data_IF_141321768799
#
_entry.id   IF_141321768799
#
_cell.length_a   1.000
_cell.length_b   1.000
_cell.length_c   1.000
_cell.angle_alpha   90.00
_cell.angle_beta   90.00
_cell.angle_gamma   90.00
#
_symmetry.space_group_name_H-M   'P 1'
#
loop_
_entity.id
_entity.type
_entity.pdbx_description
1 polymer ?
#
# COMPACT_ATOMS: atom_id res chain seq x y z
N UNK A 1 -20.25 34.13 -8.00
CA UNK A 1 -20.36 33.70 -6.83
C UNK A 1 -19.09 33.87 -5.90
N UNK A 2 -19.44 34.46 -4.69
CA UNK A 2 -18.41 34.95 -3.72
C UNK A 2 -18.03 34.03 -2.88
N UNK A 3 -16.74 33.21 -3.19
CA UNK A 3 -16.06 32.31 -1.93
C UNK A 3 -15.82 32.89 -0.63
N UNK A 4 -16.45 32.41 0.57
CA UNK A 4 -16.46 32.86 2.06
C UNK A 4 -15.51 32.08 2.38
N UNK A 5 -14.79 32.26 3.51
CA UNK A 5 -13.55 31.35 4.25
C UNK A 5 -14.38 30.02 4.91
N UNK A 6 -13.71 28.97 5.06
CA UNK A 6 -13.67 27.95 5.79
C UNK A 6 -14.21 28.56 7.45
N UNK A 7 -15.60 27.83 7.23
CA UNK A 7 -16.78 27.77 8.35
C UNK A 7 -15.52 26.85 8.82
N UNK A 8 -15.55 27.00 10.22
CA UNK A 8 -14.93 26.49 11.73
C UNK A 8 -15.87 26.00 12.15
N UNK A 9 -17.00 25.26 11.52
CA UNK A 9 -17.84 24.50 12.10
C UNK A 9 -17.24 22.51 11.52
N UNK A 10 -16.39 21.48 12.64
CA UNK A 10 -15.87 20.65 12.24
C UNK A 10 -17.06 19.68 11.97
N UNK A 11 -18.35 19.90 12.16
CA UNK A 11 -19.59 18.83 11.89
C UNK A 11 -19.92 19.05 10.63
N UNK A 12 -19.45 19.35 9.40
CA UNK A 12 -20.29 19.56 8.03
C UNK A 12 -18.96 18.67 7.47
N UNK A 13 -20.04 17.23 6.98
CA UNK A 13 -19.50 16.36 5.57
C UNK A 13 -19.81 16.62 4.41
N UNK A 14 -18.86 16.35 3.72
CA UNK A 14 -19.11 16.38 2.07
C UNK A 14 -19.93 15.43 1.30
N UNK A 15 -21.08 15.81 0.93
CA UNK A 15 -22.14 14.89 0.07
C UNK A 15 -21.58 14.79 -1.21
N UNK A 16 -21.48 13.37 -1.65
CA UNK A 16 -21.22 12.70 -3.23
C UNK A 16 -22.34 11.82 -3.75
N UNK A 17 -22.46 12.24 -5.10
CA UNK A 17 -23.74 11.50 -6.03
C UNK A 17 -22.51 10.71 -6.36
N UNK A 18 -22.94 9.26 -6.51
CA UNK A 18 -22.42 8.16 -7.06
C UNK A 18 -23.22 7.41 -7.87
N UNK A 19 -23.29 7.01 -9.23
CA UNK A 19 -24.40 6.43 -9.80
C UNK A 19 -23.61 5.14 -10.84
N UNK A 20 -24.32 4.30 -10.29
CA UNK A 20 -24.04 3.02 -10.70
C UNK A 20 -24.86 1.75 -10.61
N UNK A 21 -24.38 -0.10 -11.71
CA UNK A 21 -25.79 -0.29 -11.32
C UNK A 21 -26.07 -0.80 -9.95
N UNK A 22 -27.59 -1.33 -9.91
CA UNK A 22 -28.35 -1.49 -9.20
C UNK A 22 -27.37 -2.59 -8.99
N UNK A 23 -27.50 -2.62 -6.92
CA UNK A 23 -27.31 -3.47 -5.56
C UNK A 23 -25.74 -3.52 -5.32
N UNK A 24 -24.87 -2.66 -6.10
CA UNK A 24 -23.20 -2.83 -5.93
C UNK A 24 -22.72 -1.99 -5.34
N UNK A 25 -23.27 -0.75 -4.77
CA UNK A 25 -23.00 0.44 -3.83
C UNK A 25 -22.98 0.18 -2.51
N UNK A 26 -22.61 -0.15 -1.68
CA UNK A 26 -22.80 -0.05 0.15
C UNK A 26 -22.66 1.08 0.29
N UNK A 27 -23.67 2.28 0.61
CA UNK A 27 -23.74 3.11 0.79
C UNK A 27 -23.59 3.61 2.47
N UNK A 28 -23.08 4.56 3.12
CA UNK A 28 -22.74 4.56 4.39
C UNK A 28 -24.70 5.04 5.05
N UNK A 29 -25.37 5.62 4.09
CA UNK A 29 -26.97 5.89 4.04
C UNK A 29 -28.03 4.87 3.88
N UNK A 30 -27.36 4.07 3.50
CA UNK A 30 -28.46 2.86 2.66
C UNK A 30 -29.68 3.54 1.86
N UNK A 31 -29.50 4.58 1.45
CA UNK A 31 -31.00 5.24 0.64
C UNK A 31 -30.60 4.88 -0.80
N UNK A 32 -31.39 4.20 -1.70
CA UNK A 32 -31.25 3.99 -3.26
C UNK A 32 -32.38 4.40 -3.24
N UNK A 33 -32.79 5.00 -4.22
CA UNK A 33 -33.79 5.62 -5.78
C UNK A 33 -32.91 5.39 -6.47
N UNK A 34 -33.60 4.02 -7.48
CA UNK A 34 -33.29 3.72 -8.84
C UNK A 34 -31.50 3.21 -8.90
N UNK A 35 -30.84 3.95 -9.93
CA UNK A 35 -29.40 3.73 -9.98
C UNK A 35 -28.94 5.37 -9.07
N UNK A 36 -29.54 5.53 -8.64
CA UNK A 36 -28.68 6.57 -7.42
C UNK A 36 -28.85 6.51 -6.04
N UNK A 37 -27.57 6.53 -5.74
CA UNK A 37 -26.95 6.01 -4.27
C UNK A 37 -25.83 7.09 -4.13
N UNK A 38 -26.16 7.71 -2.37
CA UNK A 38 -26.19 9.01 -1.71
C UNK A 38 -24.83 8.29 -0.66
N UNK A 39 -24.31 8.33 -1.05
CA UNK A 39 -23.11 7.96 0.38
C UNK A 39 -21.84 9.41 0.43
N UNK A 40 -21.74 9.51 2.11
CA UNK A 40 -20.23 10.05 2.76
C UNK A 40 -19.36 9.18 1.89
N UNK A 41 -18.45 10.16 1.76
CA UNK A 41 -16.98 9.60 1.99
C UNK A 41 -16.71 9.58 3.25
N UNK A 42 -15.83 8.89 3.97
CA UNK A 42 -15.45 8.68 5.39
C UNK A 42 -14.21 9.31 5.08
N UNK A 43 -14.07 10.80 4.70
CA UNK A 43 -12.78 11.69 5.22
C UNK A 43 -12.23 11.79 6.48
N UNK A 44 -13.01 12.01 7.44
CA UNK A 44 -12.62 11.88 8.73
C UNK A 44 -11.59 11.12 9.27
N UNK A 45 -12.16 9.59 8.93
CA UNK A 45 -11.39 8.24 8.67
C UNK A 45 -10.36 7.94 8.46
N UNK A 46 -10.37 8.11 7.30
CA UNK A 46 -9.29 8.54 6.43
C UNK A 46 -7.96 9.48 6.88
N UNK A 47 -8.37 10.93 7.47
CA UNK A 47 -7.69 11.81 8.17
C UNK A 47 -6.93 11.13 9.53
N UNK A 48 -7.81 10.60 10.41
CA UNK A 48 -7.31 9.80 11.23
C UNK A 48 -6.32 8.94 11.09
N UNK A 49 -6.73 7.90 10.13
CA UNK A 49 -5.42 6.86 9.84
C UNK A 49 -4.16 7.34 9.33
N UNK A 50 -4.26 8.77 8.63
CA UNK A 50 -2.83 9.06 8.27
C UNK A 50 -2.35 9.68 9.52
N UNK A 51 -3.06 10.45 10.45
CA UNK A 51 -2.63 10.82 11.60
C UNK A 51 -1.70 10.33 12.20
N UNK A 52 -2.62 8.52 12.55
CA UNK A 52 -1.72 7.53 13.27
C UNK A 52 -0.92 7.00 12.80
N UNK A 53 -0.54 6.83 11.34
CA UNK A 53 0.72 5.96 10.42
C UNK A 53 1.72 6.12 11.13
N UNK A 54 2.23 7.04 11.80
CA UNK A 54 3.30 6.82 12.68
C UNK A 54 3.97 5.93 13.72
N UNK A 55 2.26 5.90 14.64
CA UNK A 55 2.61 5.38 15.40
C UNK A 55 2.01 3.99 15.32
N UNK A 56 1.15 3.39 14.15
CA UNK A 56 1.33 1.90 13.67
C UNK A 56 2.50 1.34 13.57
N UNK A 57 3.42 1.99 12.89
CA UNK A 57 4.60 1.77 11.89
C UNK A 57 5.38 1.53 13.47
N UNK A 58 5.65 1.50 14.85
CA UNK A 58 5.91 1.31 15.90
C UNK A 58 5.75 -0.55 15.85
N UNK A 59 4.52 -0.90 15.51
CA UNK A 59 3.84 -2.43 15.74
C UNK A 59 4.58 -2.97 14.03
N UNK A 60 4.42 -4.14 14.53
CA UNK A 60 4.74 -5.11 13.07
C UNK A 60 3.53 -5.02 12.16
N UNK A 61 1.94 -5.01 12.84
CA UNK A 61 0.92 -5.18 12.10
C UNK A 61 0.32 -3.99 11.64
N UNK A 62 0.98 -2.64 12.20
CA UNK A 62 1.23 -1.28 11.60
C UNK A 62 2.38 -1.15 9.74
N UNK A 63 3.18 -2.11 9.97
CA UNK A 63 3.80 -2.20 8.77
C UNK A 63 2.73 -3.11 7.87
N UNK A 64 2.20 -4.39 8.26
CA UNK A 64 1.18 -5.57 7.19
C UNK A 64 0.63 -4.40 6.86
N UNK A 65 -0.47 -3.17 7.45
CA UNK A 65 -1.12 -2.45 7.07
C UNK A 65 -0.55 -1.85 5.94
N UNK A 66 0.28 -1.07 6.41
CA UNK A 66 0.82 0.02 4.96
C UNK A 66 1.38 -0.26 3.91
N UNK A 67 1.55 -2.13 4.38
CA UNK A 67 1.95 -2.73 2.60
C UNK A 67 0.93 -2.98 2.10
N UNK A 68 -0.61 -3.44 2.33
CA UNK A 68 -1.63 -3.38 1.87
C UNK A 68 -2.31 -2.22 1.54
N UNK A 69 -1.88 -1.14 1.99
CA UNK A 69 -2.70 0.03 1.94
C UNK A 69 -3.33 0.87 0.76
N UNK A 70 -2.74 0.85 -0.62
CA UNK A 70 -3.28 0.86 -1.83
C UNK A 70 -4.20 0.05 -2.46
N UNK A 71 -4.22 -1.14 -2.01
CA UNK A 71 -4.80 -2.12 -1.93
C UNK A 71 -5.77 -2.73 -1.38
N UNK A 72 -5.92 -2.53 -0.11
CA UNK A 72 -6.73 -3.69 0.88
C UNK A 72 -6.57 -2.21 1.94
N UNK A 73 -7.64 -1.43 1.56
CA UNK A 73 -7.69 -0.15 2.76
C UNK A 73 -8.54 -1.02 4.59
N UNK A 74 -8.87 0.13 4.78
CA UNK A 74 -9.33 -0.16 6.65
C UNK A 74 -10.75 -0.31 6.67
N UNK A 75 -11.30 0.51 5.57
CA UNK A 75 -12.74 0.47 5.55
C UNK A 75 -13.27 -0.23 4.49
N UNK A 76 -12.84 -0.97 3.78
CA UNK A 76 -13.14 -1.80 2.88
C UNK A 76 -12.89 -1.89 1.11
N UNK A 77 -12.35 -0.27 0.98
CA UNK A 77 -11.48 -0.11 -0.19
C UNK A 77 -10.31 0.42 0.43
N UNK A 78 -9.52 0.16 -0.79
CA UNK A 78 -8.20 0.48 -0.37
C UNK A 78 -8.07 2.26 -0.81
N UNK A 79 -6.82 2.91 -0.59
CA UNK A 79 -6.80 4.33 -1.25
C UNK A 79 -5.63 3.97 -2.40
N UNK A 80 -6.71 3.66 -3.36
CA UNK A 80 -6.14 3.25 -4.98
C UNK A 80 -5.20 4.97 -5.20
N UNK A 81 -5.29 6.53 -4.88
CA UNK A 81 -5.19 7.45 -5.56
C UNK A 81 -6.20 8.43 -5.34
N UNK A 82 -5.82 9.52 -6.42
CA UNK A 82 -6.88 10.78 -6.32
C UNK A 82 -7.47 10.45 -7.54
N UNK A 83 -7.85 9.22 -8.36
CA UNK A 83 -8.31 9.50 -9.84
C UNK A 83 -9.79 8.86 -9.71
N UNK A 84 -10.87 8.69 -8.10
CA UNK A 84 -12.02 8.52 -8.49
C UNK A 84 -12.94 9.60 -8.22
N UNK A 85 -13.99 9.35 -7.09
CA UNK A 85 -14.69 9.50 -6.14
C UNK A 85 -13.95 10.98 -5.63
N UNK A 86 -12.96 11.31 -4.77
CA UNK A 86 -11.69 11.76 -4.62
C UNK A 86 -11.75 13.04 -5.41
N UNK A 87 -11.20 12.87 -6.35
CA UNK A 87 -10.86 13.72 -7.31
C UNK A 87 -12.37 14.81 -7.83
N UNK A 88 -13.58 14.52 -7.74
CA UNK A 88 -14.63 14.82 -7.92
C UNK A 88 -14.70 15.66 -6.35
N UNK A 89 -14.89 15.32 -5.22
CA UNK A 89 -14.73 16.06 -4.11
C UNK A 89 -13.63 17.29 -3.98
N UNK A 90 -12.67 17.50 -4.43
CA UNK A 90 -12.10 18.35 -4.74
C UNK A 90 -11.87 19.20 -6.21
N UNK A 91 -11.95 20.40 -5.68
CA UNK A 91 -11.91 21.63 -6.35
C UNK A 91 -9.86 22.05 -6.37
N UNK A 92 -9.14 22.10 -7.25
CA UNK A 92 -7.78 22.71 -7.27
C UNK A 92 -8.25 24.19 -7.34
N UNK A 93 -7.57 25.03 -6.38
CA UNK A 93 -7.45 26.72 -6.02
C UNK A 93 -5.85 26.98 -5.90
N UNK A 94 -6.37 28.32 -6.18
CA UNK A 94 -5.05 29.32 -6.81
C UNK A 94 -3.94 28.61 -7.64
N UNK A 95 -3.20 28.17 -7.50
CA UNK A 95 -2.00 27.94 -8.11
C UNK A 95 -1.96 26.65 -9.17
N UNK A 96 -2.65 25.83 -8.09
CA UNK A 96 -3.39 24.23 -9.35
C UNK A 96 -4.42 24.66 -9.79
N UNK A 97 -5.25 25.90 -9.90
CA UNK A 97 -6.44 26.55 -10.82
C UNK A 97 -5.80 26.03 -12.32
N UNK A 98 -4.71 26.45 -12.85
CA UNK A 98 -4.40 26.14 -14.11
C UNK A 98 -4.44 24.48 -14.36
N UNK A 99 -3.85 23.76 -13.57
CA UNK A 99 -3.43 22.39 -13.72
C UNK A 99 -4.98 21.71 -13.98
N UNK A 100 -5.93 22.49 -13.02
CA UNK A 100 -7.30 21.36 -13.19
C UNK A 100 -6.90 20.19 -12.66
N UNK A 101 -7.57 19.10 -13.50
CA UNK A 101 -7.72 17.85 -13.10
C UNK A 101 -6.08 17.33 -13.13
N UNK A 102 -5.11 17.86 -13.64
CA UNK A 102 -3.50 17.42 -13.76
C UNK A 102 -2.98 17.50 -12.33
N UNK A 103 -3.57 18.06 -11.78
CA UNK A 103 -2.51 18.20 -10.18
C UNK A 103 -3.15 16.75 -9.50
N UNK A 104 -4.50 16.33 -9.66
CA UNK A 104 -5.04 14.57 -9.42
C UNK A 104 -3.85 13.98 -10.18
N UNK A 105 -3.73 13.52 -11.11
CA UNK A 105 -2.52 13.06 -11.95
C UNK A 105 -1.35 12.88 -11.67
N UNK A 106 -0.78 14.28 -11.46
CA UNK A 106 0.42 14.35 -10.67
C UNK A 106 0.80 13.44 -9.31
N UNK A 107 -0.41 13.84 -8.60
CA UNK A 107 -0.19 13.28 -7.23
C UNK A 107 -1.01 11.84 -7.09
N UNK A 108 -1.26 11.20 -8.44
CA UNK A 108 -1.53 10.21 -7.99
C UNK A 108 -0.20 9.62 -8.25
N UNK A 109 0.57 10.09 -9.79
CA UNK A 109 1.32 9.61 -10.43
C UNK A 109 2.46 9.61 -9.01
N UNK A 110 2.45 10.44 -8.25
CA UNK A 110 3.99 10.91 -7.23
C UNK A 110 3.43 9.93 -6.32
N UNK A 111 2.32 9.49 -5.97
CA UNK A 111 1.84 8.40 -4.81
C UNK A 111 2.51 7.28 -5.12
N UNK A 112 2.20 6.72 -6.60
CA UNK A 112 2.10 5.35 -6.97
C UNK A 112 4.12 4.85 -7.35
N UNK A 113 5.20 6.46 -7.64
CA UNK A 113 6.06 6.26 -7.52
C UNK A 113 6.62 6.42 -6.64
N UNK A 114 6.24 6.76 -5.58
CA UNK A 114 6.67 6.73 -4.28
C UNK A 114 5.93 5.29 -3.92
N UNK A 115 5.00 4.18 -3.61
CA UNK A 115 4.93 3.41 -2.97
C UNK A 115 5.25 2.42 -4.45
N UNK A 116 5.90 2.57 -5.10
CA UNK A 116 6.36 1.02 -5.87
C UNK A 116 7.97 1.36 -5.70
N UNK A 117 8.82 2.24 -5.44
CA UNK A 117 10.35 2.51 -4.97
C UNK A 117 10.03 2.02 -3.48
N UNK A 118 8.88 1.91 -2.67
CA UNK A 118 9.16 1.38 -1.38
C UNK A 118 8.94 -0.11 -1.50
N UNK A 119 7.99 -0.85 -2.41
CA UNK A 119 8.52 -2.17 -2.68
C UNK A 119 9.48 -2.64 -3.26
N UNK A 120 10.03 -1.80 -4.10
CA UNK A 120 11.81 -1.96 -4.43
C UNK A 120 12.30 -2.17 -3.68
N UNK A 121 12.29 -1.02 -2.58
CA UNK A 121 13.04 -0.98 -1.56
C UNK A 121 13.12 -2.06 -0.42
N UNK A 122 11.76 -2.84 -0.16
CA UNK A 122 11.35 -4.02 0.26
C UNK A 122 12.01 -5.45 0.18
N UNK A 123 11.58 -5.24 -1.49
CA UNK A 123 12.19 -6.60 -2.39
C UNK A 123 13.85 -6.85 -2.10
N UNK A 124 14.17 -5.34 -2.12
CA UNK A 124 15.90 -5.51 -1.89
C UNK A 124 16.44 -5.91 -0.77
N UNK A 125 15.38 -5.79 0.26
CA UNK A 125 15.61 -6.18 2.00
C UNK A 125 15.69 -7.43 2.21
N UNK A 126 15.17 -8.33 1.11
CA UNK A 126 14.66 -9.74 1.16
C UNK A 126 16.18 -10.22 1.11
N UNK A 127 16.49 -11.62 2.09
CA UNK A 127 17.54 -12.48 2.44
C UNK A 127 17.64 -13.68 0.95
N UNK A 128 17.63 -12.86 0.06
CA UNK A 128 17.81 -13.41 -1.30
C UNK A 128 19.24 -13.15 -2.31
N UNK A 129 20.09 -13.95 -2.56
CA UNK A 129 21.04 -13.46 -3.46
C UNK A 129 20.30 -13.63 -5.13
N UNK A 130 20.36 -12.70 -5.86
CA UNK A 130 21.52 -11.10 -5.80
C UNK A 130 21.32 -9.71 -4.83
N UNK A 131 19.74 -9.94 -4.31
CA UNK A 131 19.52 -8.56 -3.71
C UNK A 131 19.93 -8.64 -2.51
N UNK A 132 20.35 -7.01 -2.44
CA UNK A 132 21.11 -6.39 -1.52
C UNK A 132 21.73 -7.15 -0.23
N UNK A 133 20.19 -7.40 0.33
CA UNK A 133 19.74 -8.08 1.73
C UNK A 133 20.08 -9.43 1.85
N UNK A 134 20.41 -10.12 0.47
CA UNK A 134 21.18 -11.33 0.90
C UNK A 134 22.39 -11.38 1.40
N UNK A 135 23.18 -10.31 0.96
CA UNK A 135 24.43 -9.85 1.17
C UNK A 135 24.66 -9.85 3.22
N UNK A 136 23.68 -8.83 3.15
CA UNK A 136 23.46 -7.98 4.40
C UNK A 136 23.61 -9.19 5.16
N UNK A 137 22.13 -10.51 5.38
CA UNK A 137 21.97 -11.27 5.89
C UNK A 137 23.36 -12.18 6.01
N UNK A 138 23.52 -12.55 4.78
CA UNK A 138 24.95 -13.52 5.01
C UNK A 138 25.85 -13.00 5.65
N UNK A 139 26.17 -11.67 6.18
CA UNK A 139 27.18 -11.26 6.75
C UNK A 139 26.80 -11.41 8.15
N UNK A 140 25.37 -10.99 8.56
CA UNK A 140 24.81 -11.12 9.76
C UNK A 140 25.10 -12.93 10.22
N UNK A 141 24.56 -14.06 9.46
CA UNK A 141 24.59 -15.55 9.47
C UNK A 141 25.77 -15.70 9.83
N UNK A 142 26.74 -15.23 8.92
CA UNK A 142 27.87 -15.66 9.35
C UNK A 142 28.68 -15.15 10.75
N UNK A 143 28.37 -13.86 11.13
CA UNK A 143 28.32 -13.56 12.11
C UNK A 143 28.44 -14.11 13.44
N UNK A 144 26.88 -14.34 13.50
CA UNK A 144 26.45 -15.48 14.71
C UNK A 144 27.02 -16.46 14.33
N UNK A 145 26.55 -17.83 13.40
CA UNK A 145 27.22 -18.85 13.52
C UNK A 145 28.91 -18.83 13.50
N UNK A 146 29.74 -17.99 13.41
CA UNK A 146 30.99 -17.78 13.88
C UNK A 146 31.34 -17.45 15.30
N UNK A 147 30.23 -16.60 16.13
CA UNK A 147 30.59 -16.44 17.40
C UNK A 147 29.54 -17.89 18.18
N UNK A 148 29.02 -18.39 17.62
CA UNK A 148 28.42 -19.62 18.29
C UNK A 148 29.34 -21.30 18.08
N UNK A 149 30.08 -21.12 17.18
CA UNK A 149 30.78 -22.40 16.38
C UNK A 149 32.41 -21.87 16.76
N UNK A 150 33.22 -21.03 16.92
CA UNK A 150 34.44 -20.23 16.77
C UNK A 150 35.37 -21.10 16.11
N UNK A 151 34.63 -21.66 14.53
CA UNK A 151 35.28 -21.72 13.20
C UNK A 151 34.67 -21.12 12.27
N UNK A 152 35.71 -20.26 11.82
CA UNK A 152 35.30 -19.31 10.74
C UNK A 152 35.02 -19.57 9.15
N UNK A 153 36.10 -21.34 8.87
CA UNK A 153 35.10 -21.84 7.82
C UNK A 153 33.83 -22.49 7.68
N UNK A 154 33.83 -23.37 9.16
CA UNK A 154 32.40 -23.75 8.80
C UNK A 154 31.18 -22.85 8.74
N UNK A 155 31.31 -21.30 9.83
CA UNK A 155 30.46 -20.08 9.83
C UNK A 155 30.35 -19.73 8.52
N UNK A 156 31.21 -19.93 7.46
CA UNK A 156 31.07 -19.32 6.25
C UNK A 156 30.25 -19.85 5.34
N UNK A 157 30.73 -21.47 5.35
CA UNK A 157 29.88 -22.58 4.45
C UNK A 157 28.65 -22.67 5.26
N UNK A 158 28.20 -22.95 6.05
CA UNK A 158 26.69 -22.79 7.25
C UNK A 158 26.02 -21.49 6.35
N UNK A 159 26.48 -20.34 6.87
CA UNK A 159 25.78 -18.84 6.09
C UNK A 159 25.94 -18.92 4.57
N UNK A 160 26.67 -19.27 3.90
CA UNK A 160 26.23 -19.29 2.36
C UNK A 160 25.47 -20.03 2.23
N UNK A 161 25.41 -21.19 2.71
CA UNK A 161 24.18 -22.29 2.06
C UNK A 161 22.61 -21.97 3.07
N UNK A 162 22.76 -21.32 3.83
CA UNK A 162 21.43 -21.22 4.29
C UNK A 162 20.77 -19.67 3.52
N UNK A 163 21.99 -18.90 2.80
CA UNK A 163 21.40 -18.06 2.49
C UNK A 163 21.19 -18.27 0.72
N UNK A 164 21.70 -19.11 0.29
CA UNK A 164 21.24 -19.95 -1.17
C UNK A 164 20.30 -20.39 -1.19
N UNK A 165 19.97 -21.32 0.19
CA UNK A 165 18.72 -22.23 0.35
C UNK A 165 17.45 -21.27 0.27
N UNK A 166 17.62 -20.08 0.77
CA UNK A 166 16.69 -19.00 1.16
C UNK A 166 15.93 -18.48 0.17
N UNK A 167 17.56 -17.90 -0.44
CA UNK A 167 17.40 -17.28 -2.22
C UNK A 167 16.18 -18.32 -3.06
N UNK A 168 16.76 -19.71 -3.23
CA UNK A 168 16.00 -20.96 -3.80
C UNK A 168 14.73 -20.86 -3.22
N UNK A 169 14.18 -20.72 -2.08
CA UNK A 169 13.57 -20.88 -1.35
C UNK A 169 12.19 -19.83 -2.29
N UNK A 170 12.90 -18.89 -1.84
CA UNK A 170 12.11 -17.44 -2.17
C UNK A 170 11.65 -17.36 -3.55
N UNK A 171 12.74 -17.89 -4.48
CA UNK A 171 12.40 -17.97 -6.01
C UNK A 171 11.50 -19.06 -6.10
N UNK A 172 11.12 -20.32 -5.53
CA UNK A 172 10.90 -21.46 -5.76
C UNK A 172 9.25 -20.79 -5.41
N UNK A 173 9.18 -19.98 -4.27
CA UNK A 173 7.73 -19.66 -3.92
C UNK A 173 7.39 -18.99 -4.83
N UNK A 174 7.85 -17.62 -5.43
CA UNK A 174 7.00 -16.67 -6.79
C UNK A 174 7.08 -17.57 -7.61
N UNK A 175 7.88 -18.42 -8.23
CA UNK A 175 7.01 -18.93 -9.45
C UNK A 175 5.97 -20.55 -8.72
N UNK A 176 6.22 -20.82 -7.71
CA UNK A 176 4.92 -21.41 -7.53
C UNK A 176 3.55 -20.12 -7.51
N UNK A 177 3.54 -19.21 -7.34
CA UNK A 177 2.60 -18.34 -6.77
C UNK A 177 2.23 -18.01 -8.06
N UNK A 178 2.80 -17.72 -9.50
CA UNK A 178 2.87 -17.87 -10.65
C UNK A 178 2.43 -18.77 -11.46
N UNK A 179 3.20 -19.91 -11.40
CA UNK A 179 2.56 -20.90 -12.10
C UNK A 179 1.63 -21.60 -11.47
N UNK A 180 1.89 -21.63 -10.06
CA UNK A 180 0.55 -22.67 -9.25
C UNK A 180 -1.11 -22.60 -9.60
N UNK A 181 -1.66 -21.47 -10.13
CA UNK A 181 -2.85 -21.64 -10.55
C UNK A 181 -3.05 -22.48 -12.36
N UNK A 182 -2.34 -22.03 -12.65
CA UNK A 182 -2.06 -22.74 -14.06
C UNK A 182 -1.86 -23.88 -14.04
N UNK A 183 -0.98 -25.13 -13.06
CA UNK A 183 -1.31 -26.36 -12.84
C UNK A 183 -2.55 -26.74 -12.35
N UNK A 184 -3.12 -26.46 -11.40
CA UNK A 184 -4.18 -26.74 -11.13
C UNK A 184 -5.87 -26.80 -12.11
N UNK A 185 -5.43 -25.64 -12.71
CA UNK A 185 -6.62 -25.57 -14.03
C UNK A 185 -6.49 -26.41 -15.12
N UNK A 186 -5.19 -26.77 -15.69
CA UNK A 186 -4.79 -26.89 -16.89
C UNK A 186 -5.26 -26.07 -18.04
N UNK A 187 -4.38 -26.37 -18.94
CA UNK A 187 -4.88 -24.79 -20.21
C UNK A 187 -6.10 -25.13 -20.98
#
# INVERSE_FOLDING_TARGET
VELDAHLDNEEQGYLGIVSGPIGEIPTSLGFTVGDISVGYFAADTYLEMLKDMPSMLTQIGGWLIILGFPIVGFAGEGFPGFGSTLAQAYEPLGWAEPLGMGVFWIANTLLWIGWLNFYVGLFNCLPAVPLDGGHVFRAYAHSFVAKLTGNEAKANRIASATTAFLSLFILASILFMIFGPYIVHGF
#
